data_IF_910772358056
#
_entry.id   IF_910772358056
#
_cell.length_a   1.000
_cell.length_b   1.000
_cell.length_c   1.000
_cell.angle_alpha   90.00
_cell.angle_beta   90.00
_cell.angle_gamma   90.00
#
_symmetry.space_group_name_H-M   'P 1'
#
loop_
_entity.id
_entity.type
_entity.pdbx_description
1 polymer ?
#
# COMPACT_ATOMS: atom_id res chain seq x y z
N UNK A 1 -33.19 -50.54 63.14
CA UNK A 1 -33.14 -49.69 64.57
C UNK A 1 -33.04 -48.58 64.29
N UNK A 2 -33.89 -47.97 64.47
CA UNK A 2 -34.03 -46.63 65.42
C UNK A 2 -33.09 -45.17 64.94
N UNK A 3 -33.22 -44.01 64.47
CA UNK A 3 -33.80 -42.73 65.72
C UNK A 3 -32.52 -42.38 66.32
N UNK A 4 -32.23 -40.81 66.22
CA UNK A 4 -32.51 -39.47 66.55
C UNK A 4 -31.82 -38.61 66.50
N UNK A 5 -32.29 -37.44 65.95
CA UNK A 5 -32.00 -35.89 65.86
C UNK A 5 -30.31 -35.75 67.54
N UNK A 6 -29.93 -34.61 67.49
CA UNK A 6 -30.09 -32.71 67.56
C UNK A 6 -28.74 -32.12 66.66
N UNK A 7 -29.18 -30.88 66.21
CA UNK A 7 -29.03 -29.91 66.32
C UNK A 7 -27.93 -28.98 66.70
N UNK A 8 -26.59 -28.24 66.48
CA UNK A 8 -26.20 -26.91 66.65
C UNK A 8 -24.75 -26.84 66.32
N UNK A 9 -24.08 -25.67 65.96
CA UNK A 9 -24.35 -24.69 65.74
C UNK A 9 -23.65 -23.62 64.17
N UNK A 10 -24.25 -22.52 63.92
CA UNK A 10 -23.70 -22.11 63.00
C UNK A 10 -22.81 -21.19 62.69
N UNK A 11 -21.95 -20.84 61.24
CA UNK A 11 -21.28 -19.38 60.71
C UNK A 11 -21.81 -18.79 59.82
N UNK A 12 -21.98 -17.77 59.59
CA UNK A 12 -22.62 -16.72 58.69
C UNK A 12 -22.04 -17.10 57.14
N UNK A 13 -22.87 -17.77 56.07
CA UNK A 13 -22.73 -16.62 54.68
C UNK A 13 -22.68 -15.68 54.25
N UNK A 14 -21.90 -14.96 53.57
CA UNK A 14 -21.69 -13.71 53.47
C UNK A 14 -22.61 -13.80 51.61
N UNK A 15 -23.28 -13.19 51.36
CA UNK A 15 -23.84 -13.09 50.18
C UNK A 15 -23.20 -11.73 49.13
N UNK A 16 -22.91 -12.09 48.05
CA UNK A 16 -22.26 -10.84 47.77
C UNK A 16 -23.85 -9.92 46.53
N UNK A 17 -23.31 -8.72 47.43
CA UNK A 17 -24.58 -7.63 46.45
C UNK A 17 -23.76 -7.73 44.99
N UNK A 18 -25.35 -7.16 44.36
CA UNK A 18 -25.71 -6.90 43.17
C UNK A 18 -24.75 -4.96 43.18
N UNK A 19 -23.61 -5.34 40.97
CA UNK A 19 -23.33 -4.27 41.20
C UNK A 19 -23.80 -4.31 39.74
N UNK A 20 -24.75 -3.17 39.84
CA UNK A 20 -25.18 -2.44 38.20
C UNK A 20 -24.39 -2.60 36.86
N UNK A 21 -24.72 -3.30 36.20
CA UNK A 21 -24.36 -3.06 34.95
C UNK A 21 -23.90 -1.56 34.19
N UNK A 22 -22.54 -1.02 33.82
CA UNK A 22 -22.19 -0.18 33.43
C UNK A 22 -21.69 -0.63 32.11
N UNK A 23 -22.37 -0.25 30.91
CA UNK A 23 -22.34 -0.22 29.66
C UNK A 23 -20.71 0.00 29.39
N UNK A 24 -19.88 -0.99 28.56
CA UNK A 24 -18.62 -0.06 28.37
C UNK A 24 -18.89 0.77 27.18
N UNK A 25 -18.19 1.84 27.63
CA UNK A 25 -17.83 2.88 26.32
C UNK A 25 -17.10 2.49 25.26
N UNK A 26 -17.22 2.91 24.01
CA UNK A 26 -16.54 2.09 22.73
C UNK A 26 -14.99 2.65 23.10
N UNK A 27 -14.47 1.82 22.83
CA UNK A 27 -12.95 2.07 22.64
C UNK A 27 -12.34 2.92 21.58
N UNK A 28 -11.34 3.64 22.22
CA UNK A 28 -11.13 4.21 21.00
C UNK A 28 -10.00 4.06 20.05
N UNK A 29 -10.44 3.29 19.11
CA UNK A 29 -9.60 2.54 17.75
C UNK A 29 -8.57 3.93 16.73
N UNK A 30 -7.96 3.54 16.85
CA UNK A 30 -7.19 4.48 15.84
C UNK A 30 -6.00 5.10 16.09
N UNK A 31 -4.94 4.48 17.24
CA UNK A 31 -3.62 4.99 17.68
C UNK A 31 -2.80 4.61 16.39
N UNK A 32 -2.99 3.71 15.49
CA UNK A 32 -2.06 2.85 14.64
C UNK A 32 -1.02 3.25 13.59
N UNK A 33 -1.72 4.35 12.63
CA UNK A 33 -1.40 4.84 11.98
C UNK A 33 -0.93 6.48 11.86
N UNK A 34 -0.91 7.11 12.67
CA UNK A 34 -0.67 8.43 12.97
C UNK A 34 -1.19 9.65 11.96
N UNK A 35 -2.23 9.00 11.49
CA UNK A 35 -3.81 9.94 10.56
C UNK A 35 -4.29 9.64 11.62
N UNK A 36 -5.01 10.95 11.24
CA UNK A 36 -6.18 11.25 12.08
C UNK A 36 -7.70 10.34 11.05
N UNK A 37 -7.75 9.37 12.08
CA UNK A 37 -9.39 8.72 11.38
C UNK A 37 -10.53 9.31 11.82
N UNK A 38 -11.99 9.44 11.36
CA UNK A 38 -13.12 9.50 12.00
C UNK A 38 -14.41 8.43 11.24
N UNK A 39 -14.87 8.32 11.86
CA UNK A 39 -16.08 7.25 11.37
C UNK A 39 -17.08 8.09 10.15
N UNK A 40 -17.16 9.46 10.58
CA UNK A 40 -18.02 9.64 9.76
C UNK A 40 -17.36 10.47 8.10
N UNK A 41 -16.26 9.83 8.19
CA UNK A 41 -15.16 9.71 6.97
C UNK A 41 -15.39 8.56 6.35
N UNK A 42 -15.59 7.55 7.09
CA UNK A 42 -15.29 6.16 6.71
C UNK A 42 -16.67 5.36 6.26
N UNK A 43 -17.68 6.19 6.91
CA UNK A 43 -19.17 5.98 6.28
C UNK A 43 -19.55 6.52 4.90
N UNK A 44 -18.42 7.65 4.38
CA UNK A 44 -18.65 8.51 3.33
C UNK A 44 -17.59 7.93 2.01
N UNK A 45 -16.95 6.61 2.26
CA UNK A 45 -16.09 5.87 1.39
C UNK A 45 -16.90 4.59 1.03
N UNK A 46 -16.62 4.58 -0.44
CA UNK A 46 -17.44 3.53 -1.06
C UNK A 46 -16.85 2.32 -0.55
N UNK A 47 -18.04 1.40 -0.04
CA UNK A 47 -17.98 -0.20 0.26
C UNK A 47 -17.21 -0.90 -0.73
N UNK A 48 -16.97 -0.19 -2.19
CA UNK A 48 -15.95 -1.14 -3.35
C UNK A 48 -14.57 -0.88 -2.93
N UNK A 49 -13.97 0.44 -2.12
CA UNK A 49 -12.65 0.87 -2.01
C UNK A 49 -12.24 -0.38 -0.54
N UNK A 50 -11.79 -1.36 -1.37
CA UNK A 50 -11.11 -2.06 -0.29
C UNK A 50 -9.47 -1.64 0.27
N UNK A 51 -8.85 -0.69 0.16
CA UNK A 51 -7.69 0.45 0.66
C UNK A 51 -7.67 1.55 0.16
N UNK A 52 -6.93 1.98 1.29
CA UNK A 52 -6.24 3.76 0.35
C UNK A 52 -4.91 3.99 1.11
N UNK A 53 -4.31 4.63 0.55
CA UNK A 53 -3.28 5.37 0.66
C UNK A 53 -2.11 6.11 0.01
N UNK A 54 -1.07 6.47 0.47
CA UNK A 54 0.35 6.67 -0.07
C UNK A 54 1.38 5.73 -1.25
N UNK A 55 1.17 6.37 -2.01
CA UNK A 55 2.61 5.41 -2.92
C UNK A 55 3.21 6.15 -3.67
N UNK A 56 4.41 5.47 -3.16
CA UNK A 56 6.17 6.15 -3.69
C UNK A 56 6.55 5.36 -5.10
N UNK A 57 6.96 5.97 -5.93
CA UNK A 57 7.41 5.22 -6.92
C UNK A 57 8.95 5.98 -6.93
N UNK A 58 9.40 4.65 -7.08
CA UNK A 58 11.06 4.51 -7.28
C UNK A 58 11.77 3.97 -8.45
N UNK A 59 13.06 4.52 -8.84
CA UNK A 59 14.10 3.54 -9.53
C UNK A 59 15.40 3.78 -8.94
N UNK A 60 16.27 2.40 -9.26
CA UNK A 60 17.44 2.55 -9.04
C UNK A 60 18.22 2.44 -10.41
N UNK A 61 19.04 3.37 -10.16
CA UNK A 61 20.30 3.26 -11.37
C UNK A 61 21.13 2.22 -11.70
N UNK A 62 21.77 1.77 -12.67
CA UNK A 62 22.45 0.79 -13.08
C UNK A 62 23.89 0.05 -11.69
N UNK A 63 24.23 -0.43 -11.48
CA UNK A 63 25.98 -0.45 -11.20
C UNK A 63 26.77 0.21 -12.10
N UNK A 64 27.10 1.13 -11.55
CA UNK A 64 28.34 2.38 -11.64
C UNK A 64 27.64 3.17 -12.55
N UNK A 65 26.50 3.47 -12.44
CA UNK A 65 25.28 5.06 -12.93
C UNK A 65 25.41 6.07 -11.78
N UNK A 66 26.28 6.76 -11.93
CA UNK A 66 25.92 8.30 -10.22
C UNK A 66 24.51 8.91 -11.02
N UNK A 67 24.38 8.91 -12.28
CA UNK A 67 23.62 10.14 -13.08
C UNK A 67 22.74 9.59 -14.36
N UNK A 68 21.95 8.93 -14.16
CA UNK A 68 21.14 8.07 -15.14
C UNK A 68 20.59 9.31 -16.41
N UNK A 69 20.44 9.02 -17.46
CA UNK A 69 20.44 10.23 -18.61
C UNK A 69 19.13 9.33 -19.39
N UNK A 70 18.66 7.84 -18.86
CA UNK A 70 17.43 7.24 -19.42
C UNK A 70 17.20 6.42 -18.65
N UNK A 71 15.53 5.57 -19.29
CA UNK A 71 15.23 4.39 -18.57
C UNK A 71 16.12 2.72 -19.05
N UNK A 72 17.41 3.30 -20.16
CA UNK A 72 18.37 2.36 -20.21
C UNK A 72 19.28 2.40 -19.12
N UNK A 73 19.91 3.51 -18.64
CA UNK A 73 20.82 3.50 -17.45
C UNK A 73 20.35 3.08 -15.83
N UNK A 74 18.60 2.63 -16.02
CA UNK A 74 17.63 2.13 -14.58
C UNK A 74 18.13 0.62 -14.57
N UNK A 75 18.54 0.20 -13.72
CA UNK A 75 18.26 -1.52 -13.39
C UNK A 75 16.61 -1.50 -13.33
N UNK A 76 16.12 -0.79 -12.74
CA UNK A 76 14.84 -1.45 -12.17
C UNK A 76 13.94 -0.14 -11.58
N UNK A 77 12.81 -0.27 -11.10
CA UNK A 77 11.67 0.52 -10.75
C UNK A 77 10.67 -0.26 -9.99
N UNK A 78 10.09 0.22 -9.03
CA UNK A 78 9.01 -0.30 -8.48
C UNK A 78 8.26 0.61 -7.76
N UNK A 79 7.34 0.36 -6.44
CA UNK A 79 6.43 1.01 -5.96
C UNK A 79 6.18 0.70 -4.59
N UNK A 80 6.20 1.47 -3.91
CA UNK A 80 5.98 1.26 -2.07
C UNK A 80 4.52 1.72 -2.02
N UNK A 81 3.47 0.53 -1.30
CA UNK A 81 2.67 1.51 -1.25
C UNK A 81 2.30 1.37 0.42
N UNK A 82 1.56 2.42 0.92
CA UNK A 82 1.38 2.68 2.62
C UNK A 82 0.14 2.76 2.84
N UNK A 83 -0.55 1.80 3.01
CA UNK A 83 -1.96 1.74 3.64
C UNK A 83 -2.47 2.98 4.44
N UNK A 84 -3.39 3.62 4.56
CA UNK A 84 -3.91 3.92 5.86
C UNK A 84 -5.17 3.54 5.99
N UNK A 85 -6.12 3.77 7.07
CA UNK A 85 -7.57 3.31 7.47
C UNK A 85 -8.47 4.00 6.47
N UNK A 86 -9.62 3.90 6.52
CA UNK A 86 -10.29 3.79 5.54
C UNK A 86 -10.90 5.43 6.22
N UNK A 87 -11.07 5.27 7.41
CA UNK A 87 -11.69 6.66 7.53
C UNK A 87 -10.29 7.66 7.53
N UNK A 88 -9.10 7.56 7.02
CA UNK A 88 -8.12 8.02 6.94
C UNK A 88 -8.50 9.97 6.05
N UNK A 89 -7.94 10.84 7.10
CA UNK A 89 -7.84 11.99 6.23
C UNK A 89 -6.10 12.42 6.48
N UNK A 90 -5.82 13.22 5.32
CA UNK A 90 -4.30 13.73 5.05
C UNK A 90 -4.34 15.19 5.28
N UNK A 91 -4.60 15.80 5.97
CA UNK A 91 -4.70 17.34 6.59
C UNK A 91 -3.37 17.78 6.79
N UNK A 92 -3.37 19.30 6.95
CA UNK A 92 -1.89 20.26 6.98
C UNK A 92 -1.82 19.53 8.83
N UNK A 93 -2.73 19.34 9.51
CA UNK A 93 -2.24 18.96 11.10
C UNK A 93 -1.44 17.73 11.42
N UNK A 94 -0.90 17.39 10.17
CA UNK A 94 -0.83 15.80 10.11
C UNK A 94 0.67 15.48 9.81
N UNK A 95 1.97 16.71 9.94
CA UNK A 95 2.95 15.91 9.48
C UNK A 95 3.73 15.40 8.28
N UNK A 96 5.00 14.94 8.89
CA UNK A 96 5.19 13.90 7.94
C UNK A 96 4.73 12.63 8.65
N UNK A 97 4.15 11.58 7.71
CA UNK A 97 3.48 10.24 7.95
C UNK A 97 4.18 9.58 8.82
N UNK A 98 3.64 9.01 9.96
CA UNK A 98 4.20 8.45 10.99
C UNK A 98 4.87 7.25 10.36
N UNK A 99 6.41 6.95 10.93
CA UNK A 99 7.33 5.66 10.03
C UNK A 99 7.05 4.43 10.39
N UNK A 100 6.07 4.36 11.37
CA UNK A 100 5.41 2.70 11.84
C UNK A 100 4.18 1.90 10.83
N UNK A 101 4.06 2.69 10.15
CA UNK A 101 2.82 2.37 8.81
C UNK A 101 3.59 1.23 7.89
N UNK A 102 2.47 0.25 8.09
CA UNK A 102 3.12 -1.11 7.33
C UNK A 102 2.99 -0.67 5.72
N UNK A 103 4.19 -0.93 5.59
CA UNK A 103 4.27 -0.48 4.00
C UNK A 103 4.73 -1.90 3.14
N UNK A 104 4.21 -1.96 1.54
CA UNK A 104 4.43 -3.31 0.64
C UNK A 104 5.30 -2.49 -0.34
N UNK A 105 6.27 -3.28 -0.88
CA UNK A 105 6.95 -3.26 -1.74
C UNK A 105 6.91 -4.22 -2.70
N UNK A 106 6.50 -3.63 -4.05
CA UNK A 106 5.65 -4.50 -4.88
C UNK A 106 6.57 -4.24 -6.48
N UNK A 107 7.34 -5.08 -6.87
CA UNK A 107 8.43 -5.30 -7.92
C UNK A 107 7.76 -5.79 -9.45
N UNK A 108 7.89 -5.08 -10.21
CA UNK A 108 7.80 -5.95 -11.99
C UNK A 108 8.76 -5.57 -12.28
N UNK A 109 9.41 -7.04 -13.40
CA UNK A 109 10.38 -7.17 -13.88
C UNK A 109 10.58 -6.38 -14.56
N UNK A 110 9.94 -5.69 -15.53
CA UNK A 110 9.54 -4.52 -16.65
C UNK A 110 9.95 -2.82 -15.60
N UNK A 111 10.82 -2.23 -16.73
CA UNK A 111 10.72 -0.83 -15.60
C UNK A 111 9.92 0.50 -16.11
N UNK A 112 9.56 0.64 -17.19
CA UNK A 112 7.76 0.84 -17.11
C UNK A 112 7.26 0.62 -16.72
N UNK A 113 5.80 0.98 -16.20
CA UNK A 113 4.51 0.33 -16.10
C UNK A 113 4.07 0.42 -16.60
N UNK A 114 2.65 -0.54 -16.90
CA UNK A 114 2.00 -0.44 -18.28
C UNK A 114 0.50 0.81 -17.99
N UNK A 115 0.77 1.00 -19.69
CA UNK A 115 -0.37 1.90 -20.05
C UNK A 115 -1.56 1.86 -20.52
N UNK A 116 -1.41 0.62 -20.89
CA UNK A 116 -2.84 -0.27 -21.92
C UNK A 116 -2.79 -1.35 -21.56
N UNK A 117 -4.40 -1.90 -22.40
CA UNK A 117 -4.71 -3.33 -22.00
C UNK A 117 -3.99 -4.27 -22.33
N UNK A 118 -2.96 -3.84 -23.57
CA UNK A 118 -2.16 -5.05 -23.88
C UNK A 118 -1.20 -5.26 -23.49
N UNK A 119 -0.81 -4.30 -22.57
CA UNK A 119 0.87 -4.29 -21.58
C UNK A 119 0.14 -5.26 -20.39
N UNK A 120 0.65 -6.27 -20.25
CA UNK A 120 1.04 -7.18 -18.74
C UNK A 120 1.16 -7.03 -18.56
N UNK A 121 1.89 -7.06 -17.09
CA UNK A 121 3.53 -7.63 -16.37
C UNK A 121 3.14 -8.37 -15.07
N UNK A 122 3.89 -9.09 -15.11
CA UNK A 122 3.73 -10.17 -13.78
C UNK A 122 4.56 -9.07 -12.96
N UNK A 123 4.02 -9.11 -11.69
CA UNK A 123 4.96 -8.46 -10.63
C UNK A 123 4.58 -9.41 -9.30
N UNK A 124 5.00 -8.61 -8.08
CA UNK A 124 5.44 -9.66 -6.83
C UNK A 124 5.96 -9.08 -5.92
N UNK A 125 5.78 -9.44 -4.65
CA UNK A 125 5.76 -8.41 -3.36
C UNK A 125 7.08 -8.82 -3.02
N UNK A 126 7.92 -7.99 -2.81
CA UNK A 126 9.40 -8.06 -2.32
C UNK A 126 9.86 -7.74 -1.05
N UNK A 127 8.61 -6.70 -0.32
CA UNK A 127 8.69 -6.89 0.90
C UNK A 127 7.36 -7.02 1.51
N UNK A 128 6.56 -7.22 2.32
CA UNK A 128 5.18 -7.28 3.39
C UNK A 128 5.48 -6.45 4.27
N UNK A 129 4.44 -5.46 4.82
CA UNK A 129 4.26 -5.44 6.27
C UNK A 129 5.59 -4.59 7.23
N UNK A 130 6.64 -4.11 6.07
CA UNK A 130 7.45 -3.34 7.20
C UNK A 130 7.39 -2.06 7.11
N UNK A 131 8.29 -1.19 7.92
CA UNK A 131 8.13 -0.01 8.28
C UNK A 131 8.97 0.55 6.97
N UNK A 132 8.37 2.22 7.11
CA UNK A 132 9.12 2.40 6.04
C UNK A 132 10.67 3.07 6.22
N UNK A 133 11.33 3.19 7.37
CA UNK A 133 12.31 3.17 7.92
C UNK A 133 12.70 1.66 7.68
N UNK A 134 12.62 0.52 7.86
CA UNK A 134 13.08 -0.69 8.01
C UNK A 134 12.93 -0.78 6.45
N UNK A 135 12.49 0.01 5.51
CA UNK A 135 12.64 -0.45 3.77
C UNK A 135 13.70 0.84 3.68
N UNK A 136 14.06 1.76 4.34
CA UNK A 136 14.93 2.55 3.64
C UNK A 136 15.88 2.01 4.31
N UNK A 137 16.27 1.50 5.16
CA UNK A 137 17.61 0.54 5.74
C UNK A 137 17.81 -0.65 4.82
N UNK A 138 16.91 -1.69 4.17
CA UNK A 138 16.67 -3.01 4.19
C UNK A 138 16.91 -3.51 2.49
N UNK A 139 16.20 -2.04 1.99
CA UNK A 139 16.25 -2.04 0.71
C UNK A 139 16.68 -0.87 -0.13
N UNK A 140 16.26 0.38 0.11
CA UNK A 140 16.22 2.17 -0.49
C UNK A 140 17.36 2.56 -0.99
N UNK A 141 18.46 2.50 0.63
CA UNK A 141 20.12 2.61 1.01
C UNK A 141 20.66 2.25 -0.25
N UNK A 142 20.55 1.42 -0.77
CA UNK A 142 21.21 0.51 -1.76
C UNK A 142 22.50 -0.41 -0.92
N UNK A 143 23.43 -0.98 -1.21
CA UNK A 143 24.84 -1.77 -0.35
C UNK A 143 25.90 -2.10 -1.23
N UNK A 144 26.70 -2.57 -0.59
CA UNK A 144 28.38 -2.74 -1.23
C UNK A 144 28.10 -4.00 -0.84
N UNK A 145 28.83 -5.41 -1.81
CA UNK A 145 29.13 -6.50 -1.81
C UNK A 145 30.25 -6.89 -2.71
N UNK A 146 31.01 -7.37 -1.99
CA UNK A 146 32.42 -8.38 -3.40
C UNK A 146 32.02 -9.15 -3.70
N UNK A 147 32.66 -9.30 -5.14
CA UNK A 147 32.47 -9.96 -6.35
C UNK A 147 33.29 -11.04 -6.34
N UNK A 148 33.81 -12.20 -6.61
CA UNK A 148 34.77 -13.17 -6.46
C UNK A 148 35.48 -13.23 -7.95
N UNK A 149 34.85 -12.06 -8.58
CA UNK A 149 35.36 -11.84 -10.41
C UNK A 149 36.23 -10.64 -10.87
N UNK A 150 35.71 -9.85 -9.77
CA UNK A 150 35.43 -8.50 -10.20
C UNK A 150 35.49 -7.00 -9.00
N UNK A 151 35.93 -8.00 -7.65
CA UNK A 151 35.59 -6.72 -6.45
C UNK A 151 34.73 -6.57 -6.38
N UNK A 152 34.98 -5.69 -5.19
CA UNK A 152 33.69 -4.70 -4.19
C UNK A 152 32.68 -4.26 -5.45
N UNK A 153 31.65 -4.18 -5.44
CA UNK A 153 30.42 -4.01 -6.28
C UNK A 153 29.60 -2.69 -5.06
N UNK A 154 29.08 -1.76 -5.66
CA UNK A 154 27.75 -1.00 -4.88
C UNK A 154 26.81 -1.36 -5.65
N UNK A 155 25.45 -1.43 -5.31
CA UNK A 155 23.95 -1.46 -5.53
C UNK A 155 23.86 0.25 -5.31
N UNK A 156 23.68 1.01 -6.56
CA UNK A 156 22.90 2.32 -6.34
C UNK A 156 21.75 2.99 -4.76
N UNK A 157 21.48 3.64 -4.59
CA UNK A 157 20.60 3.99 -3.47
C UNK A 157 19.33 4.00 -4.64
N UNK A 158 18.39 3.64 -4.02
CA UNK A 158 16.91 3.62 -5.07
C UNK A 158 16.38 5.39 -4.90
N UNK A 159 16.11 6.15 -5.66
CA UNK A 159 15.88 7.33 -5.96
C UNK A 159 14.22 7.32 -6.10
N UNK A 160 13.57 7.69 -4.97
CA UNK A 160 12.09 7.94 -5.13
C UNK A 160 11.86 9.42 -6.32
N UNK A 161 11.06 9.07 -7.44
CA UNK A 161 10.69 10.10 -8.28
C UNK A 161 9.30 10.28 -8.71
N UNK A 162 8.29 9.72 -8.06
CA UNK A 162 6.96 10.74 -7.71
C UNK A 162 6.55 9.98 -6.19
N UNK A 163 5.54 10.69 -5.91
CA UNK A 163 4.83 10.22 -4.89
C UNK A 163 3.06 10.67 -5.18
N UNK A 164 1.81 9.86 -4.78
CA UNK A 164 0.81 9.86 -4.89
C UNK A 164 0.01 9.61 -3.80
N UNK A 165 -1.20 9.69 -3.65
CA UNK A 165 -2.39 8.78 -3.36
C UNK A 165 -3.01 7.85 -4.00
N UNK A 166 -3.36 6.46 -3.54
CA UNK A 166 -3.89 5.45 -4.41
C UNK A 166 -5.50 4.90 -3.63
N UNK A 167 -6.12 4.14 -4.67
CA UNK A 167 -6.99 3.50 -3.60
C UNK A 167 -7.26 1.86 -4.72
N UNK A 168 -7.25 1.25 -3.90
CA UNK A 168 -7.73 -0.21 -4.34
C UNK A 168 -9.21 -0.92 -4.47
N UNK A 169 -9.49 -0.52 -5.62
CA UNK A 169 -10.75 -0.81 -5.67
C UNK A 169 -11.74 -2.36 -6.32
N UNK A 170 -12.71 -2.50 -5.97
CA UNK A 170 -13.29 -3.52 -6.60
C UNK A 170 -14.51 -3.51 -7.06
N UNK A 171 -14.72 -4.34 -8.33
CA UNK A 171 -15.72 -3.94 -9.23
C UNK A 171 -16.23 -5.88 -9.16
N UNK A 172 -17.04 -6.05 -9.70
CA UNK A 172 -17.93 -7.52 -10.52
C UNK A 172 -17.10 -8.42 -10.75
N UNK A 173 -15.93 -8.33 -11.69
CA UNK A 173 -14.86 -8.78 -12.80
C UNK A 173 -13.72 -8.79 -12.41
N UNK A 174 -13.11 -7.59 -11.66
CA UNK A 174 -11.70 -7.04 -11.44
C UNK A 174 -11.60 -6.68 -9.89
N UNK A 175 -10.10 -6.15 -9.66
CA UNK A 175 -9.91 -5.20 -8.87
C UNK A 175 -8.97 -4.44 -9.84
N UNK A 176 -8.57 -2.88 -9.18
CA UNK A 176 -8.29 -1.73 -9.82
C UNK A 176 -7.26 -0.98 -8.73
N UNK A 177 -5.72 -1.01 -9.41
CA UNK A 177 -5.00 -0.26 -8.26
C UNK A 177 -5.08 1.49 -9.08
N UNK A 178 -5.62 2.44 -8.89
CA UNK A 178 -5.60 3.90 -9.07
C UNK A 178 -5.09 4.50 -8.82
N UNK A 179 -4.90 5.68 -9.06
CA UNK A 179 -3.47 6.54 -8.49
C UNK A 179 -3.68 8.18 -8.70
N UNK A 180 -3.70 9.11 -8.36
CA UNK A 180 -3.12 10.60 -8.18
C UNK A 180 -1.87 11.27 -7.69
N UNK A 181 -0.94 11.43 -9.03
CA UNK A 181 0.12 11.84 -8.42
C UNK A 181 0.77 13.43 -7.77
N UNK A 182 0.61 13.41 -6.57
CA UNK A 182 1.02 14.62 -5.57
C UNK A 182 2.40 15.21 -6.09
N UNK A 183 3.19 14.77 -6.38
CA UNK A 183 4.63 14.96 -6.15
C UNK A 183 5.01 14.13 -7.64
N UNK A 184 5.83 14.92 -8.44
CA UNK A 184 5.98 16.36 -8.39
C UNK A 184 4.56 17.16 -8.69
N UNK A 185 4.95 18.43 -8.67
CA UNK A 185 3.83 19.20 -9.00
C UNK A 185 3.26 18.91 -10.38
N UNK A 186 4.43 19.09 -11.46
CA UNK A 186 4.22 19.13 -12.49
C UNK A 186 5.07 17.38 -13.13
N UNK A 187 4.34 16.85 -13.95
CA UNK A 187 4.54 15.80 -14.51
C UNK A 187 5.72 15.76 -16.18
N UNK A 188 7.20 15.28 -15.50
CA UNK A 188 8.01 15.59 -16.48
C UNK A 188 8.07 14.23 -17.49
N UNK A 189 9.44 14.07 -17.91
CA UNK A 189 9.68 13.46 -19.12
C UNK A 189 10.34 11.88 -18.36
N UNK A 190 10.94 12.46 -16.92
CA UNK A 190 11.25 11.05 -16.05
C UNK A 190 9.82 10.10 -15.67
N UNK A 191 8.96 10.98 -15.39
CA UNK A 191 7.90 9.95 -15.07
C UNK A 191 6.81 9.42 -15.96
N UNK A 192 6.76 10.48 -17.18
CA UNK A 192 6.36 9.89 -18.83
C UNK A 192 7.04 8.79 -19.10
N UNK A 193 8.56 9.02 -19.26
CA UNK A 193 9.36 7.50 -19.28
C UNK A 193 9.21 6.05 -19.01
N UNK A 194 8.39 6.29 -17.40
CA UNK A 194 8.04 5.35 -16.45
C UNK A 194 7.23 4.95 -16.78
N UNK A 195 5.58 5.37 -17.51
CA UNK A 195 4.50 5.42 -17.93
C UNK A 195 3.57 5.79 -16.72
N UNK A 196 4.08 6.70 -16.57
CA UNK A 196 3.25 6.75 -14.98
C UNK A 196 2.36 8.74 -15.64
N UNK A 197 1.65 9.31 -15.48
CA UNK A 197 0.63 10.52 -15.66
C UNK A 197 0.07 10.84 -14.48
N UNK A 198 -0.67 12.25 -14.71
CA UNK A 198 -0.81 12.99 -13.75
C UNK A 198 -1.59 11.95 -12.43
N UNK A 199 -2.65 11.07 -12.96
CA UNK A 199 -3.29 9.72 -13.07
C UNK A 199 -3.87 8.89 -13.87
N UNK A 200 -4.28 7.66 -13.04
CA UNK A 200 -4.63 6.28 -13.81
C UNK A 200 -4.82 5.38 -12.81
N UNK A 201 -4.90 4.07 -13.78
CA UNK A 201 -4.94 2.75 -13.17
C UNK A 201 -4.75 1.76 -13.79
N UNK A 202 -4.77 0.60 -13.28
CA UNK A 202 -4.22 -0.50 -13.41
C UNK A 202 -5.46 -1.72 -12.90
N UNK A 203 -5.61 -2.22 -13.82
CA UNK A 203 -6.76 -3.85 -13.63
C UNK A 203 -5.40 -4.84 -12.59
N UNK A 204 -5.62 -5.47 -11.45
CA UNK A 204 -4.95 -6.08 -10.89
C UNK A 204 -5.11 -7.27 -10.36
N UNK A 205 -4.76 -8.35 -10.56
CA UNK A 205 -5.03 -9.92 -10.53
C UNK A 205 -3.92 -10.56 -9.16
N UNK A 206 -4.04 -10.80 -8.57
CA UNK A 206 -3.34 -12.27 -7.73
C UNK A 206 -3.19 -13.44 -8.36
N UNK A 207 -1.88 -13.82 -8.39
CA UNK A 207 -1.67 -15.57 -8.77
C UNK A 207 -2.20 -16.00 -7.95
N UNK A 208 -2.66 -17.49 -8.19
CA UNK A 208 -2.22 -18.88 -7.11
C UNK A 208 -1.42 -19.13 -7.40
N UNK A 209 -0.64 -19.91 -6.16
CA UNK A 209 0.57 -20.18 -6.24
C UNK A 209 0.45 -21.59 -6.37
N UNK A 210 -0.30 -22.33 -5.99
CA UNK A 210 -1.35 -23.40 -6.75
C UNK A 210 -0.71 -24.12 -8.07
N UNK A 211 -0.63 -23.22 -9.04
CA UNK A 211 -0.69 -23.01 -10.41
C UNK A 211 0.86 -22.58 -10.65
N UNK A 212 2.23 -23.05 -11.60
CA UNK A 212 3.22 -22.42 -12.04
C UNK A 212 2.64 -20.77 -13.05
N UNK A 213 4.05 -20.53 -12.61
CA UNK A 213 4.01 -19.34 -13.93
C UNK A 213 4.76 -19.43 -14.92
N UNK A 214 3.93 -18.13 -15.84
CA UNK A 214 4.79 -18.23 -16.94
C UNK A 214 6.80 -18.70 -16.47
N UNK A 215 7.24 -19.10 -17.21
CA UNK A 215 8.74 -19.59 -17.30
C UNK A 215 9.79 -18.06 -16.80
N UNK A 216 9.57 -16.73 -17.46
CA UNK A 216 9.93 -15.38 -17.56
C UNK A 216 9.56 -15.06 -16.13
N UNK A 217 8.71 -15.43 -15.59
CA UNK A 217 8.38 -14.68 -14.06
C UNK A 217 8.11 -15.64 -12.86
N UNK A 218 9.12 -17.13 -13.14
CA UNK A 218 8.87 -17.56 -11.85
C UNK A 218 9.91 -17.18 -11.15
N UNK A 219 9.32 -17.67 -9.34
CA UNK A 219 10.27 -16.75 -8.29
C UNK A 219 10.61 -18.45 -8.08
N UNK A 220 11.65 -18.40 -6.96
CA UNK A 220 12.20 -18.73 -6.46
C UNK A 220 11.12 -19.33 -5.19
N UNK A 221 10.88 -18.91 -4.79
CA UNK A 221 9.63 -19.79 -3.30
C UNK A 221 8.43 -19.05 -3.68
N UNK A 222 7.29 -19.37 -3.35
CA UNK A 222 6.02 -19.42 -3.42
C UNK A 222 5.51 -18.71 -2.19
N UNK A 223 4.68 -17.66 -2.18
CA UNK A 223 4.25 -16.84 -0.67
C UNK A 223 3.48 -17.77 0.01
N UNK A 224 3.94 -17.95 1.58
CA UNK A 224 3.73 -18.31 2.90
C UNK A 224 2.20 -17.66 3.50
N UNK A 225 1.48 -18.41 2.07
CA UNK A 225 -0.23 -17.92 2.81
C UNK A 225 -0.59 -19.03 3.86
N UNK A 226 -1.49 -18.87 4.55
CA UNK A 226 -2.46 -19.58 5.55
C UNK A 226 -3.51 -20.34 4.68
N UNK A 227 -4.06 -21.64 5.02
CA UNK A 227 -4.94 -22.12 4.83
C UNK A 227 -6.40 -21.03 4.20
N UNK A 228 -6.83 -20.60 5.11
CA UNK A 228 -7.30 -18.93 4.38
C UNK A 228 -7.59 -18.17 3.23
N UNK A 229 -6.03 -17.95 3.21
CA UNK A 229 -5.65 -17.21 2.15
C UNK A 229 -6.11 -17.82 0.70
N UNK A 230 -5.23 -19.53 1.16
CA UNK A 230 -5.45 -20.10 -0.24
C UNK A 230 -6.51 -20.70 -0.75
N UNK A 231 -7.32 -20.61 0.31
CA UNK A 231 -9.00 -21.12 -0.07
C UNK A 231 -10.30 -19.67 -0.92
N UNK A 232 -9.47 -18.84 -0.71
CA UNK A 232 -10.09 -17.80 -1.03
C UNK A 232 -9.69 -17.63 -2.92
N UNK A 233 -8.47 -18.07 -2.97
CA UNK A 233 -8.20 -18.75 -4.62
C UNK A 233 -9.13 -20.04 -5.04
N UNK A 234 -9.53 -20.56 -4.39
CA UNK A 234 -10.04 -21.61 -4.90
C UNK A 234 -9.24 -22.76 -5.88
N UNK A 235 -9.59 -23.28 -6.95
CA UNK A 235 -9.35 -23.75 -8.28
C UNK A 235 -8.93 -22.60 -9.36
N UNK A 236 -9.35 -21.64 -9.19
CA UNK A 236 -8.91 -20.57 -10.04
C UNK A 236 -7.66 -19.96 -9.82
N UNK A 237 -6.65 -20.19 -11.13
CA UNK A 237 -5.23 -19.86 -11.12
C UNK A 237 -5.11 -18.18 -11.05
N UNK A 238 -6.19 -17.15 -11.62
CA UNK A 238 -6.26 -15.84 -11.05
C UNK A 238 -7.67 -15.24 -10.68
N UNK A 239 -7.86 -14.52 -9.57
CA UNK A 239 -8.63 -13.99 -8.94
C UNK A 239 -8.05 -12.29 -8.70
N UNK A 240 -9.77 -12.12 -9.01
CA UNK A 240 -9.58 -10.25 -8.44
C UNK A 240 -8.26 -9.98 -7.20
N UNK A 241 -7.47 -8.79 -7.09
CA UNK A 241 -6.38 -9.04 -6.08
C UNK A 241 -7.69 -7.89 -5.08
N UNK A 242 -7.28 -9.15 -3.75
CA UNK A 242 -7.65 -8.38 -2.66
C UNK A 242 -6.18 -7.56 -1.75
N UNK A 243 -6.87 -7.31 -0.75
CA UNK A 243 -5.08 -6.07 -0.08
C UNK A 243 -5.22 -6.97 0.82
N UNK A 244 -5.09 -8.12 1.28
CA UNK A 244 -4.73 -9.20 2.53
C UNK A 244 -3.95 -10.26 1.53
N UNK A 245 -4.08 -10.45 0.13
CA UNK A 245 -3.48 -11.38 -0.94
C UNK A 245 -1.51 -10.65 -0.88
N UNK A 246 -1.09 -9.66 -1.21
CA UNK A 246 -0.08 -9.08 -1.43
C UNK A 246 0.41 -8.44 0.21
N UNK A 247 -0.09 -8.84 1.67
CA UNK A 247 0.56 -8.84 3.23
C UNK A 247 1.42 -9.82 3.23
N UNK A 248 1.72 -10.74 1.76
CA UNK A 248 3.05 -12.09 1.80
C UNK A 248 4.00 -11.86 0.97
N UNK A 249 5.29 -11.78 1.47
CA UNK A 249 6.24 -11.48 0.10
C UNK A 249 6.24 -12.88 -0.49
N UNK A 250 6.76 -12.83 -1.86
CA UNK A 250 6.49 -13.08 -2.79
C UNK A 250 5.05 -13.36 -3.62
N UNK A 251 3.99 -13.09 -2.93
CA UNK A 251 3.03 -12.89 -3.36
C UNK A 251 2.93 -12.41 -5.15
N UNK A 252 2.56 -13.09 -5.79
CA UNK A 252 2.27 -12.77 -7.18
C UNK A 252 1.33 -12.31 -8.20
N UNK A 253 1.32 -10.79 -8.62
CA UNK A 253 0.40 -10.50 -9.10
C UNK A 253 0.57 -10.67 -10.60
N UNK A 254 -0.71 -9.72 -11.48
CA UNK A 254 -0.63 -9.54 -13.25
C UNK A 254 -0.88 -7.88 -12.74
N UNK A 255 -0.57 -6.95 -12.98
CA UNK A 255 -0.42 -5.97 -13.88
C UNK A 255 -1.07 -5.38 -15.09
N UNK A 256 -2.40 -4.99 -15.49
CA UNK A 256 -2.70 -4.79 -16.48
C UNK A 256 -2.91 -3.14 -17.00
N UNK A 257 -2.34 -2.18 -17.78
CA UNK A 257 -2.75 -1.14 -18.09
C UNK A 257 -4.34 -0.76 -18.12
N UNK A 258 -4.90 0.26 -17.70
CA UNK A 258 -6.20 0.17 -17.73
C UNK A 258 -6.65 1.65 -18.85
N UNK A 259 -6.31 3.21 -17.64
CA UNK A 259 -6.48 4.47 -17.87
C UNK A 259 -5.29 5.02 -17.74
N UNK A 260 -4.98 6.16 -18.19
CA UNK A 260 -3.98 6.94 -18.14
C UNK A 260 -4.66 8.32 -18.43
N UNK A 261 -4.05 9.46 -17.34
CA UNK A 261 -5.04 11.11 -17.50
C UNK A 261 -6.49 10.52 -17.12
N UNK A 262 -6.98 9.46 -16.80
CA UNK A 262 -7.88 9.13 -15.96
C UNK A 262 -8.19 7.72 -15.14
N UNK A 263 -9.36 7.92 -13.96
CA UNK A 263 -8.61 6.62 -13.58
C UNK A 263 -10.05 5.36 -14.03
N UNK A 264 -10.49 5.64 -14.92
CA UNK A 264 -10.91 4.31 -15.52
C UNK A 264 -12.20 3.77 -14.96
N UNK A 265 -12.41 2.46 -14.53
CA UNK A 265 -12.94 2.18 -13.91
C UNK A 265 -13.21 1.48 -12.92
N UNK A 266 -11.95 1.97 -11.81
CA UNK A 266 -11.35 2.37 -10.72
C UNK A 266 -12.21 3.31 -9.81
N UNK A 267 -12.14 4.76 -10.53
CA UNK A 267 -13.34 5.46 -9.97
C UNK A 267 -14.68 5.27 -9.92
N UNK A 268 -15.41 4.77 -10.20
CA UNK A 268 -16.54 4.10 -10.41
C UNK A 268 -17.25 2.76 -9.14
N UNK A 269 -18.31 2.66 -8.58
CA UNK A 269 -19.14 1.84 -7.94
C UNK A 269 -19.75 1.34 -8.99
N UNK A 270 -20.05 -0.08 -9.35
CA UNK A 270 -20.98 -0.24 -10.15
C UNK A 270 -22.41 -0.36 -9.61
N UNK A 271 -23.93 -0.63 -9.87
CA UNK A 271 -25.10 -0.40 -8.84
C UNK A 271 -25.33 -1.76 -8.22
N UNK A 272 -25.43 -1.14 -6.91
CA UNK A 272 -25.33 -1.99 -5.58
C UNK A 272 -23.80 -1.66 -4.95
N UNK A 273 -22.66 -1.56 -5.64
CA UNK A 273 -21.73 -1.43 -5.58
C UNK A 273 -21.52 -0.09 -4.33
N UNK A 274 -22.44 0.67 -4.05
CA UNK A 274 -22.16 1.89 -3.09
C UNK A 274 -23.56 1.91 -2.54
N UNK A 275 -23.54 2.37 -1.14
CA UNK A 275 -24.70 3.36 -0.56
C UNK A 275 -25.27 4.63 -0.74
N UNK A 276 -26.34 4.87 -0.90
CA UNK A 276 -26.58 6.23 -1.63
C UNK A 276 -26.07 7.66 -0.75
N UNK A 277 -25.72 7.20 0.51
CA UNK A 277 -24.76 8.31 1.40
C UNK A 277 -22.91 8.18 1.00
N UNK A 278 -22.35 7.25 0.36
CA UNK A 278 -21.23 7.05 -0.16
C UNK A 278 -20.86 7.82 -1.01
N UNK A 279 -19.57 8.37 -1.53
CA UNK A 279 -18.90 8.97 -2.24
C UNK A 279 -18.85 7.90 -3.04
N UNK A 280 -18.49 8.28 -4.49
CA UNK A 280 -17.75 7.66 -5.78
C UNK A 280 -16.55 6.98 -5.19
N UNK A 281 -16.05 6.21 -5.33
CA UNK A 281 -14.69 6.01 -5.47
C UNK A 281 -13.10 6.56 -6.21
N UNK A 282 -13.57 7.42 -7.41
CA UNK A 282 -13.18 8.13 -7.90
C UNK A 282 -13.21 9.77 -6.86
N UNK A 283 -14.23 10.25 -6.36
CA UNK A 283 -14.56 11.28 -5.45
C UNK A 283 -13.61 11.57 -4.48
N UNK A 284 -13.49 9.91 -3.96
CA UNK A 284 -12.90 9.99 -2.58
C UNK A 284 -11.51 9.94 -2.83
N UNK A 285 -10.57 9.54 -3.68
CA UNK A 285 -9.23 9.41 -4.37
C UNK A 285 -9.08 10.95 -4.57
N UNK A 286 -9.73 11.80 -5.28
CA UNK A 286 -9.36 13.16 -5.41
C UNK A 286 -9.25 13.96 -4.39
N UNK A 287 -10.63 13.80 -3.27
CA UNK A 287 -10.36 14.21 -1.88
C UNK A 287 -9.08 13.97 -1.25
N UNK A 288 -9.16 12.96 -1.22
CA UNK A 288 -7.82 12.22 -0.60
C UNK A 288 -6.36 13.04 -1.47
N UNK A 289 -6.39 12.97 -2.89
CA UNK A 289 -5.23 13.52 -3.39
C UNK A 289 -5.18 15.29 -3.04
N UNK A 290 -6.30 16.42 -3.16
CA UNK A 290 -6.44 17.46 -2.65
C UNK A 290 -6.29 17.43 -1.31
N UNK A 291 -6.87 16.78 -0.21
CA UNK A 291 -5.98 16.61 0.81
C UNK A 291 -4.24 16.58 1.50
N UNK A 292 -3.65 15.48 0.56
CA UNK A 292 -2.74 15.07 0.48
C UNK A 292 -1.17 17.08 -0.09
N UNK A 293 -2.31 17.29 -1.25
CA UNK A 293 -1.35 18.34 -1.95
C UNK A 293 -1.21 19.59 -1.21
N UNK A 294 -2.25 19.30 -0.33
CA UNK A 294 -2.50 21.11 1.25
C UNK A 294 -1.45 20.32 1.71
N UNK A 295 -1.72 19.23 2.46
CA UNK A 295 -0.34 18.85 3.48
C UNK A 295 1.12 19.46 2.60
N UNK A 296 1.12 19.11 1.10
CA UNK A 296 2.48 18.82 0.59
C UNK A 296 2.91 20.67 1.04
N UNK A 297 2.09 21.08 0.20
CA UNK A 297 1.99 22.53 0.38
C UNK A 297 2.47 23.38 2.09
N UNK A 298 2.23 22.81 2.81
CA UNK A 298 2.22 23.15 4.20
C UNK A 298 3.73 22.72 4.70
N UNK A 299 4.11 22.11 4.13
CA UNK A 299 5.30 21.47 4.38
C UNK A 299 6.50 21.90 3.73
N UNK A 300 7.23 21.25 2.58
CA UNK A 300 8.44 21.45 2.18
C UNK A 300 8.24 21.70 0.22
N UNK A 301 6.99 21.38 0.00
CA UNK A 301 6.55 21.31 -1.25
C UNK A 301 7.07 20.09 -1.71
N UNK A 302 7.48 19.48 -3.10
CA UNK A 302 8.29 18.77 -3.45
C UNK A 302 9.06 17.95 -2.73
N UNK A 303 10.00 18.70 -1.53
CA UNK A 303 10.81 17.70 -1.09
C UNK A 303 10.40 17.20 0.52
N UNK A 304 8.97 16.76 0.54
CA UNK A 304 7.89 16.83 1.66
C UNK A 304 8.18 14.50 1.19
N UNK A 305 8.73 14.33 0.40
CA UNK A 305 8.69 13.02 -0.25
C UNK A 305 10.11 12.53 0.79
N UNK A 306 10.98 12.98 0.70
CA UNK A 306 12.41 12.38 1.45
C UNK A 306 11.73 12.49 3.31
N UNK A 307 11.07 13.37 3.87
CA UNK A 307 10.37 13.45 5.03
C UNK A 307 9.66 12.56 5.44
N UNK A 308 8.81 11.96 4.66
CA UNK A 308 7.50 10.94 4.34
C UNK A 308 8.42 9.74 4.42
N UNK A 309 9.45 9.68 3.81
CA UNK A 309 10.64 8.24 3.20
C UNK A 309 11.29 8.40 5.13
N UNK A 310 11.54 9.06 5.61
CA UNK A 310 12.60 9.42 6.85
C UNK A 310 13.45 9.88 6.84
N UNK A 311 13.85 10.09 5.53
CA UNK A 311 15.67 11.06 4.74
C UNK A 311 15.00 12.51 5.24
N UNK A 312 16.52 13.11 5.44
CA UNK A 312 16.80 14.49 5.40
C UNK A 312 17.12 15.06 3.89
N UNK A 313 16.07 15.69 3.78
CA UNK A 313 15.46 16.21 2.38
C UNK A 313 16.91 17.30 1.88
N UNK A 314 17.52 17.70 2.81
CA UNK A 314 19.23 18.22 2.48
C UNK A 314 19.95 17.84 1.85
N UNK A 315 20.25 16.49 1.76
CA UNK A 315 20.66 15.14 1.42
C UNK A 315 20.58 14.90 -0.01
N UNK A 316 19.58 15.31 -0.14
CA UNK A 316 19.19 14.84 -1.15
C UNK A 316 19.02 15.88 -2.50
N UNK A 317 18.79 15.85 -4.12
CA UNK A 317 18.42 16.36 -4.91
C UNK A 317 17.37 16.49 -4.66
N UNK A 318 16.39 17.80 -5.19
CA UNK A 318 15.02 17.84 -5.62
C UNK A 318 14.45 16.76 -6.77
N UNK A 319 13.14 16.41 -6.68
CA UNK A 319 12.83 15.01 -7.16
C UNK A 319 12.77 15.25 -8.87
N UNK A 320 13.27 14.61 -9.71
CA UNK A 320 13.54 14.73 -11.00
C UNK A 320 12.45 15.12 -11.43
N UNK A 321 12.01 16.15 -12.46
CA UNK A 321 11.32 15.67 -13.35
C UNK A 321 11.80 15.42 -14.83
N UNK A 322 12.99 15.73 -14.77
CA UNK A 322 13.70 14.96 -15.95
C UNK A 322 15.35 14.36 -15.72
N UNK A 323 15.68 13.88 -16.85
CA UNK A 323 17.14 13.27 -17.06
C UNK A 323 18.15 14.31 -16.53
#
# INVERSE_FOLDING_TARGET
EEKSEEKRDAEPDTKPEEKSEEKPAPAADGAETGVKTSQEREEKVASNVLEKGIVYFFYRPRVNVTDPQSVSDVARSFLVLRPTPIGATLNQQQGSVEPGAKCRLLMLPKKKFPTSGKERDMGFVEKAGHSMKSLQESFIAGDTYETSTRGERTVPEARPFAEGVYAITSTTRASHLAYILTIPETIGSIQEDFGLHSRGSWVIQSKNPKYPGPSYAQIQKDPEYPESIREKFGDYRWVPLQPEFIDYPNAQFLMIGEATDDLGKAATAEEGGKQANEAQPGEELEKLGQENEERIEALRGDDTIYEDLGLDAKNYPKVPTTW
#
